data_IF_244314204132
#
_entry.id   IF_244314204132
#
_cell.length_a   1.000
_cell.length_b   1.000
_cell.length_c   1.000
_cell.angle_alpha   90.00
_cell.angle_beta   90.00
_cell.angle_gamma   90.00
#
_symmetry.space_group_name_H-M   'P 1'
#
loop_
_entity.id
_entity.type
_entity.pdbx_description
1 polymer ?
#
# COMPACT_ATOMS: atom_id res chain seq x y z
N UNK A 1 15.60 -14.12 9.73
CA UNK A 1 14.86 -13.13 10.65
C UNK A 1 15.65 -13.15 12.03
N UNK A 2 16.24 -11.26 11.63
CA UNK A 2 16.95 -10.66 12.63
C UNK A 2 16.19 -10.89 14.27
N UNK A 3 17.04 -10.97 15.22
CA UNK A 3 15.50 -10.78 16.44
C UNK A 3 15.69 -9.34 16.70
N UNK A 4 14.30 -8.93 17.01
CA UNK A 4 14.38 -7.15 17.66
C UNK A 4 15.10 -7.63 19.14
N UNK A 5 16.53 -6.00 18.84
CA UNK A 5 17.16 -6.29 20.68
C UNK A 5 16.34 -5.66 21.80
N UNK A 6 15.84 -4.97 20.83
CA UNK A 6 14.30 -4.02 22.24
C UNK A 6 13.41 -3.54 21.61
N UNK A 7 12.19 -4.52 22.30
CA UNK A 7 10.82 -4.08 22.52
C UNK A 7 10.47 -3.26 23.71
N UNK A 8 9.85 -2.21 23.18
CA UNK A 8 9.29 -1.29 24.05
C UNK A 8 8.21 -1.07 23.85
N UNK A 9 6.69 -0.98 24.30
CA UNK A 9 5.31 -0.34 23.93
C UNK A 9 4.63 0.06 25.01
N UNK A 10 3.31 0.70 24.34
CA UNK A 10 2.47 1.71 25.21
C UNK A 10 1.10 1.68 24.88
N UNK A 11 0.07 1.34 25.46
CA UNK A 11 -1.25 1.72 25.25
C UNK A 11 -1.83 2.28 26.01
N UNK A 12 -2.95 3.46 25.59
CA UNK A 12 -3.76 4.22 26.22
C UNK A 12 -4.87 4.05 25.46
N UNK A 13 -6.41 4.50 26.03
CA UNK A 13 -7.41 4.89 25.46
C UNK A 13 -7.78 6.48 26.13
N UNK A 14 -9.09 7.04 24.72
CA UNK A 14 -9.41 8.38 25.15
C UNK A 14 -8.13 8.95 25.31
N UNK A 15 -6.86 8.97 24.65
CA UNK A 15 -5.48 10.19 24.63
C UNK A 15 -5.63 10.81 23.45
N UNK A 16 -4.97 12.39 24.14
CA UNK A 16 -4.35 13.25 22.90
C UNK A 16 -3.07 13.25 22.40
N UNK A 17 -3.16 14.00 21.01
CA UNK A 17 -1.96 13.58 20.03
C UNK A 17 -0.45 13.87 21.17
N UNK A 18 -0.66 14.65 22.31
CA UNK A 18 0.34 14.74 22.50
C UNK A 18 0.90 14.43 24.06
N UNK A 19 -0.15 12.86 23.95
CA UNK A 19 0.60 12.02 24.92
C UNK A 19 1.07 11.40 24.07
N UNK A 20 0.39 10.98 23.09
CA UNK A 20 0.88 9.86 21.83
C UNK A 20 3.05 10.15 21.78
N UNK A 21 2.69 11.46 20.99
CA UNK A 21 4.40 11.95 21.24
C UNK A 21 4.89 11.98 22.06
N UNK A 22 4.68 12.32 23.44
CA UNK A 22 5.16 12.51 24.80
C UNK A 22 5.67 10.24 25.16
N UNK A 23 4.82 9.71 24.50
CA UNK A 23 4.97 8.49 24.67
C UNK A 23 6.32 7.62 24.02
N UNK A 24 5.89 8.15 22.59
CA UNK A 24 6.56 7.73 21.32
C UNK A 24 8.21 8.40 21.60
N UNK A 25 8.25 9.78 22.44
CA UNK A 25 9.25 10.11 22.63
C UNK A 25 10.34 9.28 23.98
N UNK A 26 9.36 8.68 25.36
CA UNK A 26 9.64 7.87 26.06
C UNK A 26 10.35 6.26 25.73
N UNK A 27 9.82 6.15 24.92
CA UNK A 27 9.59 4.38 24.80
C UNK A 27 11.57 4.71 23.72
N UNK A 28 11.59 5.67 23.02
CA UNK A 28 12.76 5.74 22.10
C UNK A 28 14.27 5.91 23.27
N UNK A 29 13.78 7.01 24.21
CA UNK A 29 14.73 7.12 24.93
C UNK A 29 15.08 6.01 26.41
N UNK A 30 14.01 5.01 26.48
CA UNK A 30 14.31 3.57 26.92
C UNK A 30 15.14 2.41 26.07
N UNK A 31 14.63 2.64 25.03
CA UNK A 31 15.23 1.99 24.21
C UNK A 31 16.78 2.58 23.59
N UNK A 32 17.19 3.41 23.79
CA UNK A 32 18.55 4.40 23.85
C UNK A 32 19.75 3.47 25.37
N UNK A 33 18.88 3.51 26.60
CA UNK A 33 19.42 3.23 27.10
C UNK A 33 19.69 1.79 27.78
N UNK A 34 19.06 1.21 27.10
CA UNK A 34 19.36 -0.40 27.21
C UNK A 34 20.31 -1.04 25.90
N UNK A 35 20.58 0.10 25.19
CA UNK A 35 21.51 -0.47 24.11
C UNK A 35 22.97 -0.11 24.25
N UNK A 36 23.68 -0.99 24.52
CA UNK A 36 24.71 -0.09 24.53
C UNK A 36 25.38 0.07 23.17
N UNK A 37 24.74 0.82 22.05
CA UNK A 37 25.18 0.66 21.04
C UNK A 37 24.17 2.48 20.71
N UNK A 38 24.78 3.34 19.80
CA UNK A 38 24.01 4.59 19.66
C UNK A 38 23.01 4.31 19.02
N UNK A 39 21.53 4.53 19.04
CA UNK A 39 20.31 4.67 18.28
C UNK A 39 20.41 5.43 16.94
N UNK A 40 20.30 5.12 16.19
CA UNK A 40 20.20 5.91 14.91
C UNK A 40 18.89 5.64 14.34
N UNK A 41 18.09 7.33 14.59
CA UNK A 41 17.08 7.63 14.02
C UNK A 41 16.70 7.39 12.37
N UNK A 42 16.86 6.76 12.02
CA UNK A 42 16.62 6.15 10.54
C UNK A 42 15.64 6.28 9.81
N UNK A 43 14.56 6.75 10.53
CA UNK A 43 12.98 7.14 9.31
C UNK A 43 13.49 7.34 8.16
N UNK A 44 12.80 7.09 7.27
CA UNK A 44 13.37 7.78 5.78
C UNK A 44 12.23 7.98 4.99
N UNK A 45 10.38 7.67 5.85
CA UNK A 45 9.21 7.73 5.09
C UNK A 45 8.18 7.78 6.56
N UNK A 46 7.48 8.32 6.20
CA UNK A 46 6.35 7.71 6.76
C UNK A 46 5.51 6.92 6.20
N UNK A 47 4.69 5.91 6.82
CA UNK A 47 4.12 5.08 6.35
C UNK A 47 2.47 5.30 7.25
N UNK A 48 1.81 5.27 6.18
CA UNK A 48 0.09 5.39 6.77
C UNK A 48 -0.27 3.87 6.04
N UNK A 49 -0.70 3.36 7.22
CA UNK A 49 -2.05 2.35 6.55
C UNK A 49 -3.26 2.31 7.03
N UNK A 50 -4.50 2.85 6.06
CA UNK A 50 -5.55 3.01 6.89
C UNK A 50 -6.28 1.66 6.60
N UNK A 51 -7.26 0.84 7.52
CA UNK A 51 -7.27 -0.37 7.68
C UNK A 51 -8.97 -0.70 8.49
N UNK A 52 -9.75 -0.30 7.78
CA UNK A 52 -11.24 -0.82 8.30
C UNK A 52 -11.15 -1.81 9.03
N UNK A 53 -11.71 -2.46 10.40
CA UNK A 53 -11.82 -3.22 11.02
C UNK A 53 -11.36 -4.64 10.80
N UNK A 54 -12.10 -5.06 9.46
CA UNK A 54 -11.33 -6.30 8.93
C UNK A 54 -10.62 -6.64 8.04
N UNK A 55 -9.70 -5.54 7.81
CA UNK A 55 -8.51 -5.37 7.31
C UNK A 55 -7.23 -5.21 8.23
N UNK A 56 -7.45 -5.12 9.42
CA UNK A 56 -6.91 -4.73 10.98
C UNK A 56 -5.75 -5.69 10.39
N UNK A 57 -6.06 -7.12 10.64
CA UNK A 57 -5.01 -8.30 11.25
C UNK A 57 -4.13 -8.29 9.93
N UNK A 58 -4.91 -7.98 8.60
CA UNK A 58 -3.67 -8.08 6.98
C UNK A 58 -3.06 -6.93 7.34
N UNK A 59 -3.38 -6.00 7.85
CA UNK A 59 -2.23 -4.76 7.36
C UNK A 59 -1.40 -5.09 8.98
N UNK A 60 -1.46 -5.60 9.87
CA UNK A 60 0.32 -5.74 11.00
C UNK A 60 0.61 -6.79 10.53
N UNK A 61 -0.11 -8.04 10.21
CA UNK A 61 1.15 -8.92 9.23
C UNK A 61 1.81 -8.64 8.40
N UNK A 62 1.18 -7.68 7.32
CA UNK A 62 1.98 -6.70 6.63
C UNK A 62 3.02 -6.03 6.71
N UNK A 63 2.54 -5.13 7.98
CA UNK A 63 3.73 -4.59 8.61
C UNK A 63 4.59 -5.09 9.36
N UNK A 64 4.38 -6.03 10.14
CA UNK A 64 5.53 -7.00 10.72
C UNK A 64 6.50 -7.34 9.70
N UNK A 65 6.00 -7.54 8.72
CA UNK A 65 7.10 -8.52 7.28
C UNK A 65 7.92 -7.48 6.86
N UNK A 66 7.72 -5.73 6.81
CA UNK A 66 8.25 -5.03 6.47
C UNK A 66 9.32 -3.92 7.22
N UNK A 67 9.48 -4.07 8.66
CA UNK A 67 10.23 -3.12 9.76
C UNK A 67 11.46 -3.41 9.67
N UNK A 68 11.91 -4.13 9.00
CA UNK A 68 13.24 -4.48 8.80
C UNK A 68 14.17 -3.94 7.49
N UNK A 69 13.29 -3.77 6.88
CA UNK A 69 13.41 -3.40 5.32
C UNK A 69 13.23 -1.74 5.10
N UNK A 70 12.25 -1.10 6.08
CA UNK A 70 11.73 -0.19 5.51
C UNK A 70 11.62 0.68 7.47
N UNK A 71 13.13 1.05 7.94
CA UNK A 71 12.66 1.84 9.11
C UNK A 71 11.66 2.86 8.59
N UNK A 72 10.54 3.27 9.52
CA UNK A 72 10.00 4.31 8.82
C UNK A 72 9.26 4.72 10.61
N UNK A 73 8.27 5.44 10.30
CA UNK A 73 7.17 5.73 11.13
C UNK A 73 6.01 5.30 10.14
N UNK A 74 5.56 3.99 11.38
CA UNK A 74 4.25 3.68 10.29
C UNK A 74 2.97 4.34 11.80
N UNK A 75 1.86 4.70 11.03
CA UNK A 75 0.82 4.92 11.53
C UNK A 75 -0.21 3.88 11.03
N UNK A 76 -0.74 3.13 11.91
CA UNK A 76 -1.90 2.08 11.31
C UNK A 76 -3.22 2.99 11.56
N UNK A 77 -4.22 3.10 10.90
CA UNK A 77 -5.28 4.13 11.19
C UNK A 77 -6.62 3.33 11.05
N UNK A 78 -6.79 2.81 12.15
CA UNK A 78 -8.55 1.93 12.25
C UNK A 78 -9.68 2.88 12.53
N UNK A 79 -10.02 2.94 11.37
CA UNK A 79 -12.03 3.77 11.64
C UNK A 79 -13.29 2.79 12.20
N UNK A 80 -13.39 3.42 13.71
CA UNK A 80 -14.39 2.77 13.99
C UNK A 80 -15.46 4.16 14.25
N UNK A 81 -16.45 4.60 12.59
CA UNK A 81 -17.30 5.89 13.08
C UNK A 81 -18.40 5.36 14.32
N UNK A 82 -18.85 4.00 14.55
CA UNK A 82 -20.06 3.86 14.88
C UNK A 82 -20.05 3.88 16.69
N UNK A 83 -18.70 4.20 16.63
CA UNK A 83 -18.56 4.19 17.94
C UNK A 83 -18.68 5.47 19.38
N UNK A 84 -18.55 5.79 20.09
CA UNK A 84 -18.55 7.40 20.81
C UNK A 84 -17.10 7.79 20.48
N UNK A 85 -17.02 9.44 20.42
CA UNK A 85 -15.94 9.52 20.04
C UNK A 85 -14.93 9.65 20.73
N UNK A 86 -13.42 9.46 19.96
CA UNK A 86 -12.43 9.03 21.23
C UNK A 86 -10.93 8.55 20.08
N UNK A 87 -9.91 8.72 20.87
CA UNK A 87 -8.56 8.09 20.19
C UNK A 87 -8.12 7.15 21.37
N UNK A 88 -7.76 5.82 20.49
CA UNK A 88 -7.19 5.01 21.44
C UNK A 88 -5.80 4.61 20.71
N UNK A 89 -4.76 5.03 21.59
CA UNK A 89 -3.87 4.63 20.76
C UNK A 89 -2.70 3.25 21.44
N UNK A 90 -2.18 2.78 20.35
CA UNK A 90 -1.03 1.41 20.19
C UNK A 90 0.06 2.10 19.96
N UNK A 91 1.49 2.07 20.62
CA UNK A 91 2.68 2.71 20.70
C UNK A 91 3.86 1.67 21.14
N UNK A 92 4.32 1.30 20.00
CA UNK A 92 5.39 0.18 19.84
C UNK A 92 6.98 0.84 19.20
N UNK A 93 8.37 0.62 19.46
CA UNK A 93 9.23 1.09 19.64
C UNK A 93 10.15 -0.16 19.08
N UNK A 94 10.72 -0.42 18.10
CA UNK A 94 11.35 -1.75 17.88
C UNK A 94 12.52 -1.71 16.98
N UNK A 95 13.96 -2.06 17.51
CA UNK A 95 15.02 -1.58 17.20
C UNK A 95 15.63 -2.99 16.97
N UNK A 96 16.82 -2.98 15.47
CA UNK A 96 17.19 -3.82 14.75
C UNK A 96 18.70 -3.69 15.05
N UNK A 97 19.37 -4.91 14.92
CA UNK A 97 20.89 -4.59 15.02
C UNK A 97 21.48 -4.33 13.99
N UNK A 98 22.05 -3.44 13.22
CA UNK A 98 22.79 -2.80 12.01
C UNK A 98 24.54 -2.87 12.18
N UNK A 99 25.23 -3.86 12.54
CA UNK A 99 26.75 -3.28 12.70
C UNK A 99 27.18 -3.10 13.91
N UNK A 100 27.57 -1.96 14.21
CA UNK A 100 27.92 -2.00 15.62
C UNK A 100 26.40 -0.74 16.01
N UNK A 101 25.37 -0.73 15.29
CA UNK A 101 24.30 0.90 15.61
C UNK A 101 23.16 -0.48 15.58
N UNK A 102 21.69 0.55 16.07
CA UNK A 102 20.98 0.25 16.06
C UNK A 102 19.91 0.90 15.26
N UNK A 103 18.97 0.26 14.17
CA UNK A 103 18.28 0.94 13.56
C UNK A 103 16.35 1.12 14.32
N UNK A 104 15.91 1.97 14.81
CA UNK A 104 14.69 1.73 15.24
C UNK A 104 13.61 2.04 14.39
N UNK A 105 12.21 1.42 14.41
CA UNK A 105 11.14 1.80 13.70
C UNK A 105 9.99 2.11 14.76
N UNK A 106 8.97 2.82 14.39
CA UNK A 106 8.20 3.08 15.20
C UNK A 106 6.38 2.49 14.71
N UNK A 107 5.87 1.57 15.27
CA UNK A 107 4.62 1.36 14.83
C UNK A 107 3.76 2.09 16.19
N UNK A 108 2.71 3.01 15.35
CA UNK A 108 1.65 3.95 15.42
C UNK A 108 0.16 3.54 15.44
N UNK A 109 -0.38 2.55 16.30
CA UNK A 109 -1.99 2.09 15.81
C UNK A 109 -2.42 3.08 16.57
N UNK A 110 -3.73 3.36 15.84
CA UNK A 110 -4.73 4.60 16.01
C UNK A 110 -6.19 4.03 16.25
N UNK A 111 -6.97 3.92 16.76
CA UNK A 111 -8.33 3.37 16.80
C UNK A 111 -9.06 4.47 16.32
N UNK A 112 -9.02 5.25 15.80
CA UNK A 112 -10.11 6.56 15.45
C UNK A 112 -11.78 5.87 15.45
N UNK A 113 -12.09 6.73 16.83
CA UNK A 113 -13.97 6.20 17.18
C UNK A 113 -14.50 7.60 16.76
N UNK A 114 -15.57 7.67 16.40
CA UNK A 114 -16.77 8.58 15.77
C UNK A 114 -16.37 9.56 14.98
N UNK A 115 -16.37 10.58 15.08
CA UNK A 115 -15.89 12.14 14.14
C UNK A 115 -14.75 12.02 14.07
N UNK A 116 -13.71 11.55 15.16
CA UNK A 116 -12.35 11.35 14.59
C UNK A 116 -12.12 10.23 13.28
N UNK A 117 -12.57 9.90 12.68
CA UNK A 117 -12.69 8.79 12.01
C UNK A 117 -13.11 9.24 10.41
N UNK A 118 -13.60 10.66 10.33
CA UNK A 118 -14.42 11.07 9.40
C UNK A 118 -12.97 12.38 9.39
N UNK A 119 -12.28 12.99 10.50
CA UNK A 119 -11.34 13.93 10.28
C UNK A 119 -9.51 13.52 10.33
N UNK A 120 -9.19 12.07 9.71
CA UNK A 120 -7.95 11.93 10.10
C UNK A 120 -6.79 12.83 9.62
N UNK A 121 -6.46 13.82 9.01
CA UNK A 121 -5.62 14.49 8.38
C UNK A 121 -5.25 15.58 10.25
N UNK A 122 -6.32 15.33 10.63
CA UNK A 122 -5.81 16.22 12.21
C UNK A 122 -5.58 15.56 12.91
N UNK A 123 -5.35 14.48 13.18
CA UNK A 123 -4.38 13.09 13.84
C UNK A 123 -3.14 13.36 13.07
N UNK A 124 -3.20 12.55 12.03
CA UNK A 124 -1.78 12.54 11.25
C UNK A 124 -0.58 13.69 11.43
N UNK A 125 -1.37 14.43 10.87
CA UNK A 125 -0.48 15.84 10.51
C UNK A 125 0.65 16.07 11.40
N UNK A 126 0.31 16.11 12.71
CA UNK A 126 1.22 16.22 14.24
C UNK A 126 2.09 15.55 13.99
N UNK A 127 1.75 13.89 13.47
CA UNK A 127 2.90 12.80 13.51
C UNK A 127 3.40 12.31 12.64
N UNK A 128 3.26 13.60 11.43
CA UNK A 128 3.87 13.21 10.72
C UNK A 128 5.70 13.34 10.85
N UNK A 129 6.54 13.25 10.29
CA UNK A 129 8.22 13.33 10.24
C UNK A 129 8.12 14.60 8.90
N UNK A 130 8.77 15.84 9.59
CA UNK A 130 9.38 16.74 8.50
C UNK A 130 10.01 16.50 7.55
N UNK A 131 10.17 17.00 6.13
CA UNK A 131 10.76 16.53 5.39
C UNK A 131 10.86 15.33 4.72
N UNK A 132 10.15 14.47 5.35
CA UNK A 132 10.58 13.21 4.92
C UNK A 132 9.32 12.51 3.96
N UNK A 133 9.09 11.76 2.75
CA UNK A 133 7.49 11.17 1.84
C UNK A 133 7.09 10.64 2.98
N UNK A 134 5.50 10.72 2.62
CA UNK A 134 4.24 10.22 3.14
C UNK A 134 3.65 9.15 2.02
N UNK A 135 3.67 7.95 2.56
CA UNK A 135 3.49 7.15 1.71
C UNK A 135 1.72 6.71 2.68
N UNK A 136 0.83 6.53 1.56
CA UNK A 136 -0.63 5.90 2.55
C UNK A 136 -1.06 4.67 1.83
N UNK A 137 -0.82 3.44 2.03
CA UNK A 137 -1.84 2.25 2.04
C UNK A 137 -2.94 2.19 2.35
N UNK A 138 -4.04 2.35 1.16
CA UNK A 138 -5.66 2.27 1.76
C UNK A 138 -5.81 0.92 1.62
N UNK A 139 -6.92 0.42 2.60
CA UNK A 139 -6.84 -1.37 2.48
C UNK A 139 -8.38 -1.24 2.15
N UNK A 140 -9.04 -2.32 1.16
CA UNK A 140 -10.18 -2.20 0.62
C UNK A 140 -10.28 -1.00 -0.22
N UNK A 141 -12.16 -1.10 -0.57
CA UNK A 141 -12.33 -0.01 -1.68
C UNK A 141 -12.08 1.45 -0.75
N UNK A 142 -11.65 2.63 -1.79
CA UNK A 142 -11.84 4.10 -1.42
C UNK A 142 -13.26 4.33 -1.14
N UNK A 143 -13.70 4.80 -0.60
CA UNK A 143 -14.80 5.90 -0.20
C UNK A 143 -14.50 6.62 -0.96
N UNK A 144 -14.29 7.08 -2.43
CA UNK A 144 -13.71 8.02 -3.55
C UNK A 144 -13.89 9.65 -2.96
N UNK A 145 -15.41 9.63 -2.39
CA UNK A 145 -15.76 11.06 -2.57
C UNK A 145 -16.06 11.42 -0.68
N UNK A 146 -15.47 10.45 0.01
CA UNK A 146 -15.50 10.46 1.51
C UNK A 146 -14.51 11.81 2.20
N UNK A 147 -14.71 12.80 3.03
CA UNK A 147 -14.19 13.25 4.01
C UNK A 147 -12.79 12.53 4.38
N UNK A 148 -12.51 11.62 5.00
CA UNK A 148 -11.54 11.09 5.33
C UNK A 148 -10.30 10.13 4.62
N UNK A 149 -11.28 10.15 2.91
CA UNK A 149 -9.92 9.74 1.95
C UNK A 149 -9.42 10.65 1.54
N UNK A 150 -10.15 12.39 1.37
CA UNK A 150 -10.21 13.11 0.51
C UNK A 150 -9.65 14.28 1.61
N UNK A 151 -8.85 13.74 2.56
CA UNK A 151 -8.38 14.47 3.66
C UNK A 151 -6.53 13.70 3.76
N UNK A 152 -6.57 12.40 3.94
CA UNK A 152 -5.83 12.09 3.72
C UNK A 152 -5.14 12.08 2.09
N UNK A 153 -5.38 12.24 1.23
CA UNK A 153 -5.06 12.05 -0.31
C UNK A 153 -4.33 13.54 -0.16
N UNK A 154 -5.13 14.47 0.67
CA UNK A 154 -4.48 15.96 0.46
C UNK A 154 -3.30 16.08 1.40
N UNK A 155 -2.41 15.01 2.20
CA UNK A 155 -1.33 15.26 2.94
C UNK A 155 -0.41 14.01 3.01
N UNK A 156 -0.39 13.15 1.94
CA UNK A 156 -0.01 11.98 1.07
C UNK A 156 0.97 12.20 -0.03
N UNK A 157 2.12 11.85 -0.29
CA UNK A 157 2.60 12.42 -1.55
C UNK A 157 2.73 10.75 -2.46
N UNK A 158 2.02 9.56 -2.17
CA UNK A 158 1.74 8.46 -2.63
C UNK A 158 0.36 8.33 -1.89
N UNK A 159 -0.28 7.56 -2.67
CA UNK A 159 -1.32 6.09 -2.35
C UNK A 159 -1.05 4.91 -3.06
N UNK A 160 -1.19 3.82 -2.09
CA UNK A 160 -0.76 2.64 -2.67
C UNK A 160 -2.33 2.04 -2.20
N UNK A 161 -2.81 1.14 -3.18
CA UNK A 161 -4.02 0.76 -3.32
C UNK A 161 -4.05 -0.83 -3.86
N UNK A 162 -4.76 -1.52 -3.47
CA UNK A 162 -4.77 -2.85 -4.34
C UNK A 162 -5.93 -3.02 -4.64
N UNK A 163 -6.48 -3.25 -5.90
CA UNK A 163 -7.60 -3.56 -7.01
C UNK A 163 -8.14 -4.89 -6.83
N UNK A 164 -7.27 -5.60 -6.43
CA UNK A 164 -7.80 -7.17 -6.10
C UNK A 164 -8.96 -6.94 -4.90
N UNK A 165 -9.23 -5.83 -3.62
CA UNK A 165 -10.29 -5.92 -2.81
C UNK A 165 -11.00 -5.11 -3.14
N UNK A 166 -11.25 -4.42 -4.42
CA UNK A 166 -12.42 -3.76 -4.90
C UNK A 166 -13.51 -4.09 -5.67
N UNK A 167 -14.46 -4.52 -5.69
CA UNK A 167 -15.90 -5.07 -6.08
C UNK A 167 -16.23 -4.44 -7.46
N UNK A 168 -15.87 -3.41 -7.66
CA UNK A 168 -16.17 -2.84 -9.02
C UNK A 168 -15.31 -2.36 -9.82
N UNK A 169 -14.69 -2.95 -10.07
CA UNK A 169 -13.07 -2.52 -10.70
C UNK A 169 -13.05 -1.75 -11.90
N UNK A 170 -13.98 -1.66 -13.32
CA UNK A 170 -14.13 -0.81 -13.82
C UNK A 170 -14.44 0.29 -13.48
N UNK A 171 -15.45 0.59 -12.62
CA UNK A 171 -15.99 2.18 -12.47
C UNK A 171 -14.58 2.58 -10.93
N UNK A 172 -14.32 1.55 -10.48
CA UNK A 172 -13.48 2.32 -9.26
C UNK A 172 -11.97 2.27 -10.26
N UNK A 173 -11.81 2.20 -11.58
CA UNK A 173 -10.66 3.23 -11.99
C UNK A 173 -11.03 4.20 -12.77
N UNK A 174 -12.43 4.86 -13.14
CA UNK A 174 -12.55 5.62 -13.28
C UNK A 174 -12.32 6.77 -12.56
N UNK A 175 -12.69 6.64 -10.97
CA UNK A 175 -12.23 7.20 -9.60
C UNK A 175 -11.03 7.18 -9.75
N UNK A 176 -10.48 6.49 -10.10
CA UNK A 176 -9.06 6.13 -9.21
C UNK A 176 -8.20 6.95 -10.17
N UNK A 177 -8.56 7.05 -11.46
CA UNK A 177 -7.93 8.08 -12.52
C UNK A 177 -8.31 9.61 -12.65
N UNK A 178 -9.10 10.37 -11.48
CA UNK A 178 -9.50 11.21 -11.00
C UNK A 178 -8.10 12.02 -10.75
N UNK A 179 -7.10 10.72 -9.62
CA UNK A 179 -6.49 11.25 -8.72
C UNK A 179 -4.64 11.01 -9.14
N UNK A 180 -4.50 10.72 -10.51
CA UNK A 180 -3.38 10.81 -10.82
C UNK A 180 -2.68 12.17 -11.28
N UNK A 181 -3.35 13.32 -11.03
CA UNK A 181 -3.05 14.66 -11.30
C UNK A 181 -2.47 14.91 -9.82
N UNK A 182 -3.06 14.50 -8.96
CA UNK A 182 -3.30 14.94 -7.53
C UNK A 182 -1.85 14.38 -6.70
N UNK A 183 -1.54 13.30 -6.79
CA UNK A 183 -1.07 12.48 -6.15
C UNK A 183 -0.10 11.06 -6.57
N UNK A 184 0.75 10.80 -6.23
CA UNK A 184 1.36 9.51 -7.20
C UNK A 184 0.43 7.99 -7.02
N UNK A 185 0.06 7.59 -7.15
CA UNK A 185 -0.76 6.25 -7.09
C UNK A 185 0.12 5.17 -7.83
N UNK A 186 -0.05 3.67 -6.93
CA UNK A 186 0.53 2.66 -7.19
C UNK A 186 -1.06 1.87 -6.97
N UNK A 187 -0.82 0.53 -7.67
CA UNK A 187 -1.53 -0.57 -7.45
C UNK A 187 -0.98 -2.28 -7.23
N UNK A 188 -1.20 -2.38 -6.54
CA UNK A 188 -0.24 -3.71 -5.61
C UNK A 188 -1.06 -5.10 -6.95
N UNK A 189 -2.36 -4.55 -7.54
CA UNK A 189 -2.50 -5.82 -8.36
C UNK A 189 -1.76 -5.41 -9.67
N UNK A 190 -1.38 -4.37 -10.06
CA UNK A 190 -0.70 -4.34 -11.32
C UNK A 190 0.84 -4.82 -10.81
N UNK A 191 1.06 -4.38 -9.91
CA UNK A 191 3.09 -5.07 -9.65
C UNK A 191 2.63 -6.47 -9.98
N UNK A 192 1.40 -7.57 -9.19
CA UNK A 192 1.43 -8.62 -9.40
C UNK A 192 1.34 -9.22 -10.77
N UNK A 193 1.19 -8.41 -12.36
CA UNK A 193 1.12 -8.18 -13.36
C UNK A 193 2.44 -8.27 -13.91
N UNK A 194 3.03 -7.59 -13.71
CA UNK A 194 4.69 -7.64 -13.69
C UNK A 194 5.35 -8.43 -14.53
N UNK A 195 5.36 -9.72 -14.10
CA UNK A 195 6.06 -10.82 -15.20
C UNK A 195 5.21 -11.06 -16.19
N UNK A 196 4.00 -11.20 -16.12
CA UNK A 196 3.03 -11.32 -17.15
C UNK A 196 3.51 -10.61 -18.40
N UNK A 197 3.43 -9.02 -18.01
CA UNK A 197 3.53 -7.81 -19.11
C UNK A 197 5.37 -8.17 -19.71
N UNK A 198 6.34 -8.29 -19.14
CA UNK A 198 7.00 -8.64 -19.31
C UNK A 198 7.17 -9.96 -20.55
N UNK A 199 6.10 -10.74 -19.72
CA UNK A 199 6.59 -12.24 -20.89
C UNK A 199 5.44 -11.76 -22.56
N UNK A 200 4.46 -10.74 -22.18
CA UNK A 200 3.69 -10.54 -22.97
C UNK A 200 4.50 -9.76 -24.04
N UNK A 201 5.56 -8.80 -23.99
CA UNK A 201 5.97 -7.76 -24.33
C UNK A 201 6.91 -8.35 -24.85
N UNK A 202 7.72 -9.93 -24.90
CA UNK A 202 8.66 -10.57 -25.81
C UNK A 202 8.04 -10.91 -26.93
N UNK A 203 7.13 -11.03 -26.98
CA UNK A 203 5.98 -11.80 -28.27
C UNK A 203 5.87 -10.85 -29.41
N UNK A 204 6.32 -9.59 -29.09
CA UNK A 204 6.16 -8.69 -30.31
C UNK A 204 7.48 -9.05 -31.30
N UNK A 205 7.07 -8.36 -32.56
CA UNK A 205 5.59 -8.19 -33.27
C UNK A 205 4.34 -9.03 -33.13
N UNK A 206 4.51 -10.36 -32.67
CA UNK A 206 3.22 -11.26 -32.71
C UNK A 206 2.13 -10.81 -32.23
N UNK A 207 3.02 -9.95 -30.95
CA UNK A 207 1.12 -9.80 -30.10
C UNK A 207 0.74 -7.81 -30.53
N UNK A 208 1.05 -7.87 -31.91
CA UNK A 208 0.90 -5.98 -32.02
C UNK A 208 -0.74 -6.60 -32.84
N UNK A 209 -1.16 -7.79 -33.26
CA UNK A 209 -2.61 -7.88 -34.21
C UNK A 209 -3.33 -8.77 -33.14
N UNK A 210 -3.35 -8.58 -31.67
CA UNK A 210 -3.87 -9.83 -31.23
C UNK A 210 -5.60 -8.97 -30.58
N UNK A 211 -6.39 -9.53 -31.00
CA UNK A 211 -8.08 -8.82 -30.61
C UNK A 211 -8.45 -9.37 -29.46
N UNK A 212 -8.13 -10.46 -29.04
CA UNK A 212 -8.86 -10.89 -27.40
C UNK A 212 -7.45 -11.67 -26.65
N UNK A 213 -7.89 -10.85 -25.43
CA UNK A 213 -7.08 -11.70 -24.57
C UNK A 213 -8.07 -12.16 -23.21
N UNK A 214 -7.78 -13.78 -22.64
CA UNK A 214 -8.38 -14.42 -22.07
C UNK A 214 -7.58 -14.39 -20.85
N UNK A 215 -7.82 -13.94 -19.65
CA UNK A 215 -7.15 -14.22 -18.35
C UNK A 215 -7.70 -14.50 -17.02
N UNK A 216 -7.01 -15.96 -16.89
CA UNK A 216 -7.42 -16.66 -15.62
C UNK A 216 -6.99 -16.01 -14.64
N UNK A 217 -7.56 -15.51 -13.71
CA UNK A 217 -7.07 -14.33 -12.46
C UNK A 217 -7.96 -13.64 -12.20
N UNK A 218 -7.46 -12.52 -11.22
CA UNK A 218 -8.48 -11.67 -10.80
C UNK A 218 -8.78 -10.70 -11.38
N UNK A 219 -10.19 -9.84 -11.28
CA UNK A 219 -10.99 -9.17 -12.19
C UNK A 219 -10.29 -8.07 -12.20
N UNK A 220 -9.63 -7.66 -11.19
CA UNK A 220 -8.49 -6.24 -11.56
C UNK A 220 -7.20 -6.97 -12.29
N UNK A 221 -6.85 -7.49 -12.33
CA UNK A 221 -5.86 -8.25 -13.22
C UNK A 221 -6.16 -8.28 -14.73
N UNK A 222 -7.18 -8.60 -15.12
CA UNK A 222 -7.78 -9.03 -16.02
C UNK A 222 -7.60 -7.78 -16.45
N UNK A 223 -8.48 -6.62 -16.13
CA UNK A 223 -9.00 -5.49 -16.36
C UNK A 223 -7.34 -4.29 -16.75
N UNK A 224 -6.27 -4.93 -15.93
CA UNK A 224 -5.61 -3.71 -16.03
C UNK A 224 -4.16 -4.98 -17.07
N UNK A 225 -4.45 -5.69 -17.22
CA UNK A 225 -3.66 -6.45 -18.50
C UNK A 225 -4.40 -5.76 -19.99
N UNK A 226 -5.46 -6.14 -19.96
CA UNK A 226 -6.25 -5.41 -20.88
C UNK A 226 -6.31 -4.15 -21.33
N UNK A 227 -6.37 -2.95 -20.21
CA UNK A 227 -6.11 -1.84 -20.27
C UNK A 227 -4.59 -1.58 -20.21
N UNK A 228 -3.30 -2.47 -20.09
CA UNK A 228 -1.99 -1.81 -20.70
C UNK A 228 -1.83 -2.65 -21.96
N UNK A 229 -2.68 -3.55 -22.46
CA UNK A 229 -2.60 -3.95 -24.47
C UNK A 229 -3.26 -3.09 -24.60
N UNK A 230 -4.50 -2.62 -24.79
CA UNK A 230 -4.99 -1.30 -25.21
C UNK A 230 -4.31 -0.10 -25.19
N UNK A 231 -4.08 0.61 -24.03
CA UNK A 231 -2.79 1.57 -24.12
C UNK A 231 -0.98 1.29 -25.03
N UNK A 232 -0.75 0.28 -25.46
CA UNK A 232 0.55 -0.01 -25.99
C UNK A 232 -0.12 -0.20 -27.29
N UNK A 233 -1.02 -0.65 -28.17
CA UNK A 233 -1.04 -1.71 -28.97
C UNK A 233 -2.29 -0.31 -29.86
N UNK A 234 -2.33 0.54 -28.94
CA UNK A 234 -3.64 1.82 -29.34
C UNK A 234 -4.53 1.24 -30.48
N UNK A 235 -5.07 -0.15 -30.13
CA UNK A 235 -6.38 -0.88 -30.50
C UNK A 235 -6.92 -1.27 -29.48
N UNK A 236 -8.67 -1.34 -29.64
CA UNK A 236 -9.37 -2.11 -28.74
C UNK A 236 -8.77 -3.89 -28.48
N UNK A 237 -8.84 -4.45 -27.19
CA UNK A 237 -8.57 -5.71 -27.14
C UNK A 237 -9.28 -6.04 -26.58
N UNK A 238 -10.49 -7.30 -26.83
CA UNK A 238 -11.42 -7.89 -26.14
C UNK A 238 -10.86 -8.92 -24.79
N UNK A 239 -11.73 -8.73 -23.64
CA UNK A 239 -11.36 -9.28 -22.96
C UNK A 239 -12.41 -10.43 -22.37
N UNK A 240 -12.20 -11.59 -22.23
CA UNK A 240 -12.52 -12.59 -21.37
C UNK A 240 -12.13 -13.05 -20.20
N UNK A 241 -12.48 -13.29 -19.38
CA UNK A 241 -12.49 -13.14 -17.82
C UNK A 241 -12.19 -14.91 -17.23
N UNK A 242 -11.98 -15.65 -16.97
CA UNK A 242 -11.99 -16.75 -16.14
C UNK A 242 -11.65 -16.66 -14.61
N UNK A 243 -12.39 -16.33 -13.83
CA UNK A 243 -12.05 -15.51 -12.28
C UNK A 243 -11.31 -16.64 -11.49
N UNK A 244 -10.34 -15.98 -11.16
CA UNK A 244 -9.26 -17.11 -9.88
C UNK A 244 -9.25 -16.03 -8.80
N UNK A 245 -8.90 -16.85 -7.69
CA UNK A 245 -8.45 -16.35 -6.96
C UNK A 245 -6.90 -15.45 -7.03
N UNK A 246 -5.72 -15.71 -8.25
CA UNK A 246 -4.80 -15.07 -8.53
C UNK A 246 -4.16 -15.49 -9.97
N UNK A 247 -3.58 -14.62 -10.48
CA UNK A 247 -3.26 -14.69 -11.78
C UNK A 247 -2.26 -16.01 -12.52
N UNK A 248 -3.28 -17.03 -12.67
CA UNK A 248 -2.46 -18.37 -13.43
C UNK A 248 -2.51 -18.41 -15.24
N UNK A 249 -2.93 -17.51 -15.54
CA UNK A 249 -2.49 -17.79 -17.22
C UNK A 249 -3.17 -16.69 -17.93
N UNK A 250 -2.50 -16.51 -19.03
CA UNK A 250 -3.04 -15.89 -20.10
C UNK A 250 -3.38 -16.47 -21.19
N UNK A 251 -4.06 -16.19 -22.34
CA UNK A 251 -4.45 -16.72 -24.00
C UNK A 251 -4.28 -15.72 -24.60
N UNK A 252 -3.97 -15.50 -26.00
CA UNK A 252 -3.98 -14.37 -26.83
C UNK A 252 -4.42 -15.37 -28.20
N UNK A 253 -5.99 -14.66 -28.82
CA UNK A 253 -6.69 -15.21 -29.54
C UNK A 253 -6.77 -16.65 -29.42
N UNK A 254 -7.17 -17.49 -28.10
CA UNK A 254 -7.08 -18.68 -27.38
C UNK A 254 -5.96 -19.37 -27.86
N UNK A 255 -4.52 -18.76 -28.15
CA UNK A 255 -3.51 -19.50 -27.54
C UNK A 255 -2.60 -19.10 -26.36
N UNK A 256 -2.75 -20.24 -25.27
CA UNK A 256 -2.25 -20.26 -24.04
C UNK A 256 -0.75 -19.71 -24.19
N UNK A 257 -0.46 -18.49 -23.24
CA UNK A 257 1.19 -17.91 -23.42
C UNK A 257 1.89 -19.07 -22.50
N UNK A 258 3.24 -18.94 -22.36
CA UNK A 258 3.79 -19.66 -21.53
C UNK A 258 4.03 -18.65 -19.84
N UNK A 259 4.31 -19.83 -19.29
CA UNK A 259 4.42 -18.84 -17.86
C UNK A 259 5.84 -18.44 -18.05
N UNK A 260 5.40 -17.37 -16.97
CA UNK A 260 6.35 -16.51 -16.65
C UNK A 260 7.56 -17.05 -15.81
N UNK A 261 8.77 -16.93 -15.79
CA UNK A 261 9.77 -17.28 -15.10
C UNK A 261 9.93 -16.99 -13.71
N UNK A 262 10.43 -17.68 -12.32
CA UNK A 262 10.33 -17.28 -11.34
C UNK A 262 8.81 -17.55 -10.22
N UNK A 263 9.42 -17.17 -9.20
CA UNK A 263 8.54 -17.16 -8.08
C UNK A 263 8.07 -15.96 -7.77
N UNK A 264 6.47 -15.78 -7.64
CA UNK A 264 5.79 -14.60 -7.51
C UNK A 264 6.12 -13.84 -5.59
N UNK A 265 6.49 -12.28 -5.92
CA UNK A 265 6.99 -12.10 -4.55
C UNK A 265 5.50 -11.99 -3.54
N UNK A 266 5.94 -12.51 -2.12
CA UNK A 266 5.02 -12.17 -1.17
C UNK A 266 3.99 -10.89 -1.31
N UNK A 267 3.55 -10.54 -0.33
CA UNK A 267 2.43 -9.39 0.24
C UNK A 267 3.24 -7.81 0.52
N UNK A 268 4.37 -8.50 1.56
CA UNK A 268 5.11 -7.49 2.34
C UNK A 268 6.31 -7.43 1.16
N UNK A 269 6.45 -7.97 0.54
CA UNK A 269 7.41 -7.81 -0.84
C UNK A 269 7.27 -7.09 -1.73
N UNK A 270 6.01 -7.26 -2.25
CA UNK A 270 5.24 -6.22 -2.81
C UNK A 270 5.03 -4.91 -2.60
N UNK A 271 4.60 -4.54 -0.95
CA UNK A 271 4.07 -3.41 -0.84
C UNK A 271 5.57 -2.78 -0.42
N UNK A 272 6.60 -3.46 -0.07
CA UNK A 272 8.25 -2.56 -0.26
C UNK A 272 8.40 -2.50 -1.18
N UNK A 273 8.25 -2.88 -2.20
CA UNK A 273 8.96 -2.37 -3.84
C UNK A 273 7.36 -1.32 -3.93
N UNK A 274 6.72 -0.94 -3.36
CA UNK A 274 6.08 0.08 -3.63
C UNK A 274 6.88 1.32 -3.03
N UNK A 275 7.06 1.74 -1.54
CA UNK A 275 7.61 2.18 -0.97
C UNK A 275 9.33 2.47 -1.62
N UNK A 276 9.86 1.76 -2.22
CA UNK A 276 10.84 1.92 -2.72
C UNK A 276 10.76 3.25 -4.09
N UNK A 277 9.26 3.44 -4.86
CA UNK A 277 9.30 4.15 -5.84
C UNK A 277 8.81 5.66 -5.65
N UNK A 278 9.68 6.71 -5.81
CA UNK A 278 8.87 8.10 -5.47
C UNK A 278 8.48 8.64 -6.58
N UNK A 279 8.77 8.06 -7.77
CA UNK A 279 8.36 8.39 -9.16
C UNK A 279 6.66 7.86 -10.04
N UNK A 280 6.04 8.92 -10.39
CA UNK A 280 4.80 8.08 -11.18
C UNK A 280 5.11 7.27 -11.62
N UNK A 281 4.07 6.06 -12.05
CA UNK A 281 4.19 4.95 -13.06
C UNK A 281 3.36 5.34 -13.88
N UNK A 282 3.74 6.26 -15.30
CA UNK A 282 3.03 6.66 -16.69
C UNK A 282 2.30 5.66 -17.27
N UNK A 283 2.37 4.76 -17.19
CA UNK A 283 2.48 3.12 -17.90
C UNK A 283 1.09 2.16 -17.01
N UNK A 284 1.32 2.52 -15.61
CA UNK A 284 0.31 1.85 -14.80
C UNK A 284 -0.40 3.07 -14.79
N UNK A 285 -0.44 4.00 -14.97
CA UNK A 285 -1.74 5.38 -15.14
C UNK A 285 -2.62 5.35 -16.70
N UNK A 286 -1.74 5.31 -17.46
CA UNK A 286 -2.31 4.82 -18.78
C UNK A 286 -3.25 3.62 -18.70
N UNK A 287 -2.64 2.34 -17.85
CA UNK A 287 -3.46 0.96 -18.23
C UNK A 287 -4.91 1.01 -17.44
N UNK A 288 -4.84 1.70 -16.06
CA UNK A 288 -5.78 2.17 -15.50
C UNK A 288 -6.78 2.85 -15.97
N UNK A 289 -6.54 4.31 -16.55
CA UNK A 289 -7.50 4.65 -17.56
C UNK A 289 -7.87 3.96 -18.65
N UNK A 290 -7.48 3.10 -19.29
CA UNK A 290 -7.83 2.07 -20.26
C UNK A 290 -8.98 0.66 -19.35
N UNK A 291 -8.14 0.25 -18.64
CA UNK A 291 -9.17 -0.63 -17.82
C UNK A 291 -10.69 0.25 -16.99
N UNK A 292 -10.94 1.22 -17.48
CA UNK A 292 -11.87 1.86 -16.82
C UNK A 292 -13.19 1.57 -17.99
N UNK A 293 -12.93 1.62 -18.76
CA UNK A 293 -14.11 1.46 -20.30
C UNK A 293 -14.39 -0.31 -20.54
#
# INVERSE_FOLDING_TARGET
MATSLIHEDWTGEDVTIAEIESQIARLRYASSQDSSQPNLRTSVMTHIAWAPPEWQHAAEETLAGMAERHPSRTLLLVPQPDLPDGLDAFVSVRCFPLGDRAICGEVIELTLRGSRAAAPASIVLPLLISDLPVFCRWRGRPEWESDSFTQLVGVIDRLVVDSTEWPDVPADYADLAKLFDRVAVSDIAWDRTERWRGLLASLWPGIAEVETVTVHGTRAQAHLLRGWLVSRLGHDVKLDLDERERLEGIDLDGERASFPAGTPPNASAVLSAQLDRFTRNEVSEAAARAASV
#
